data_IF_961596268128
#
_entry.id   IF_961596268128
#
_cell.length_a   1.000
_cell.length_b   1.000
_cell.length_c   1.000
_cell.angle_alpha   90.00
_cell.angle_beta   90.00
_cell.angle_gamma   90.00
#
_symmetry.space_group_name_H-M   'P 1'
#
loop_
_entity.id
_entity.type
_entity.pdbx_description
1 polymer ?
#
# COMPACT_ATOMS: atom_id res chain seq x y z
N UNK A 1 -14.82 14.44 5.82
CA UNK A 1 -16.20 14.27 4.68
C UNK A 1 -15.27 13.98 3.30
N UNK A 2 -14.41 13.54 3.50
CA UNK A 2 -13.39 12.87 2.51
C UNK A 2 -12.34 11.65 2.84
N UNK A 3 -13.23 10.42 3.98
CA UNK A 3 -12.27 9.52 4.10
C UNK A 3 -12.42 8.83 3.62
N UNK A 4 -13.23 8.25 2.79
CA UNK A 4 -12.88 7.29 1.63
C UNK A 4 -12.09 7.32 0.18
N UNK A 5 -11.66 9.02 0.50
CA UNK A 5 -10.99 9.22 -0.84
C UNK A 5 -9.50 9.48 -1.03
N UNK A 6 -9.04 8.91 0.29
CA UNK A 6 -7.67 8.91 0.52
C UNK A 6 -7.18 7.83 0.27
N UNK A 7 -7.54 6.25 0.15
CA UNK A 7 -7.54 4.75 -0.42
C UNK A 7 -8.02 4.84 -1.91
N UNK A 8 -8.26 5.70 -3.02
CA UNK A 8 -8.35 5.95 -4.04
C UNK A 8 -7.14 6.56 -4.56
N UNK A 9 -6.80 7.85 -3.70
CA UNK A 9 -5.27 8.51 -3.96
C UNK A 9 -3.97 7.74 -3.79
N UNK A 10 -3.87 6.93 -2.82
CA UNK A 10 -3.52 6.38 -2.06
C UNK A 10 -2.75 4.71 -3.20
N UNK A 11 -4.19 4.60 -3.50
CA UNK A 11 -4.31 3.30 -4.90
C UNK A 11 -3.30 3.47 -6.28
N UNK A 12 -3.47 4.83 -6.47
CA UNK A 12 -2.99 5.07 -7.61
C UNK A 12 -1.71 5.50 -7.26
N UNK A 13 -0.78 6.64 -6.45
CA UNK A 13 0.02 6.90 -5.93
C UNK A 13 0.88 5.50 -6.12
N UNK A 14 0.69 4.84 -5.53
CA UNK A 14 1.40 3.91 -5.09
C UNK A 14 1.54 2.77 -6.62
N UNK A 15 0.45 2.78 -7.27
CA UNK A 15 0.61 2.28 -8.83
C UNK A 15 1.54 2.94 -9.55
N UNK A 16 1.44 4.14 -9.71
CA UNK A 16 2.32 4.84 -10.82
C UNK A 16 3.76 4.90 -9.52
N UNK A 17 4.23 4.93 -9.03
CA UNK A 17 5.05 5.00 -8.41
C UNK A 17 5.72 3.50 -8.68
N UNK A 18 5.52 2.73 -8.55
CA UNK A 18 5.80 1.09 -8.74
C UNK A 18 5.90 1.29 -10.49
N UNK A 19 5.13 1.78 -11.03
CA UNK A 19 5.11 1.84 -12.91
C UNK A 19 6.42 2.39 -13.60
N UNK A 20 6.27 3.36 -12.58
CA UNK A 20 7.95 4.14 -13.11
C UNK A 20 9.29 3.86 -12.60
N UNK A 21 9.34 2.63 -11.56
CA UNK A 21 10.14 2.27 -11.04
C UNK A 21 10.69 0.97 -11.84
N UNK A 22 9.46 0.24 -12.69
CA UNK A 22 9.44 -1.09 -13.08
C UNK A 22 10.07 -0.66 -14.59
N UNK A 23 11.53 -1.35 -14.66
CA UNK A 23 12.13 -1.56 -16.29
C UNK A 23 11.26 -2.50 -17.19
N UNK A 24 10.40 -3.85 -17.15
CA UNK A 24 10.16 -4.71 -17.79
C UNK A 24 8.96 -4.12 -18.36
N UNK A 25 8.53 -4.03 -19.17
CA UNK A 25 7.71 -3.58 -19.96
C UNK A 25 6.25 -4.66 -19.76
N UNK A 26 6.09 -5.94 -19.56
CA UNK A 26 5.14 -6.55 -19.55
C UNK A 26 4.70 -6.73 -18.24
N UNK A 27 5.66 -6.45 -17.17
CA UNK A 27 5.19 -6.03 -15.83
C UNK A 27 4.70 -4.54 -15.83
N UNK A 28 5.06 -3.96 -16.32
CA UNK A 28 4.82 -2.57 -16.22
C UNK A 28 3.36 -2.35 -16.73
N UNK A 29 2.85 -3.17 -17.33
CA UNK A 29 1.56 -3.39 -18.48
C UNK A 29 0.85 -3.90 -17.48
N UNK A 30 1.05 -4.73 -16.76
CA UNK A 30 0.42 -5.58 -15.31
C UNK A 30 0.20 -4.42 -14.45
N UNK A 31 0.99 -3.92 -13.85
CA UNK A 31 0.99 -2.73 -13.05
C UNK A 31 -0.30 -2.02 -13.10
N UNK A 32 -0.52 -1.22 -14.99
CA UNK A 32 -1.68 -0.28 -15.00
C UNK A 32 -2.50 -1.03 -14.90
N UNK A 33 -2.71 -2.37 -15.86
CA UNK A 33 -3.87 -3.55 -15.66
C UNK A 33 -4.65 -3.31 -14.33
N UNK A 34 -3.47 -3.93 -13.29
CA UNK A 34 -3.93 -3.94 -11.69
C UNK A 34 -4.55 -2.56 -11.21
N UNK A 35 -3.55 -1.69 -11.41
CA UNK A 35 -4.41 -0.65 -11.13
C UNK A 35 -5.69 -0.11 -11.31
N UNK A 36 -5.96 -0.25 -13.18
CA UNK A 36 -7.25 -0.01 -13.28
C UNK A 36 -8.31 -0.94 -13.36
N UNK A 37 -7.91 -2.51 -13.17
CA UNK A 37 -9.52 -3.05 -12.24
C UNK A 37 -9.39 -2.74 -10.98
N UNK A 38 -8.42 -2.47 -10.02
CA UNK A 38 -8.98 -1.72 -8.30
C UNK A 38 -9.63 -0.77 -8.48
N UNK A 39 -9.79 0.37 -9.89
CA UNK A 39 -10.39 1.94 -9.38
C UNK A 39 -11.46 0.92 -10.17
N UNK A 40 -11.79 0.38 -10.96
CA UNK A 40 -13.41 -0.28 -11.09
C UNK A 40 -13.43 -0.81 -10.15
N UNK A 41 -12.91 -1.84 -9.51
CA UNK A 41 -14.02 -2.35 -8.26
C UNK A 41 -14.23 -1.06 -7.37
N UNK A 42 -13.04 -0.37 -7.16
CA UNK A 42 -13.26 0.33 -6.19
C UNK A 42 -15.06 1.55 -6.52
N UNK A 43 -14.95 1.67 -7.82
CA UNK A 43 -16.02 2.43 -8.06
C UNK A 43 -16.86 1.94 -8.02
N UNK A 44 -17.18 0.64 -8.09
CA UNK A 44 -18.39 -0.67 -7.92
C UNK A 44 -18.66 -0.77 -6.51
N UNK A 45 -17.78 -0.48 -5.35
CA UNK A 45 -18.54 -0.43 -3.95
C UNK A 45 -18.22 0.83 -3.33
N UNK A 46 -18.13 2.32 -4.30
CA UNK A 46 -18.79 3.45 -4.23
C UNK A 46 -19.66 3.82 -4.28
N UNK A 47 -20.12 3.82 -5.75
CA UNK A 47 -21.15 4.05 -6.23
C UNK A 47 -22.58 3.21 -5.67
N UNK A 48 -23.00 2.49 -5.32
CA UNK A 48 -24.47 1.58 -4.58
C UNK A 48 -24.57 2.24 -3.03
N UNK A 49 -23.43 2.61 -2.90
CA UNK A 49 -23.57 2.79 -1.05
C UNK A 49 -23.21 4.42 -0.71
N UNK A 50 -22.76 4.97 -1.94
CA UNK A 50 -22.46 6.77 -1.55
C UNK A 50 -21.03 6.78 -1.06
N UNK A 51 -20.59 8.26 -1.34
CA UNK A 51 -19.07 8.34 -0.99
C UNK A 51 -18.71 8.68 0.76
N UNK A 52 -20.01 9.33 0.92
CA UNK A 52 -20.18 9.66 2.29
C UNK A 52 -20.48 9.52 3.84
N UNK A 53 -21.61 7.99 3.67
CA UNK A 53 -22.34 7.18 4.25
C UNK A 53 -21.39 7.05 5.59
N UNK A 54 -20.33 6.08 5.42
CA UNK A 54 -19.71 5.55 6.13
C UNK A 54 -18.40 5.19 6.01
N UNK A 55 -17.59 4.55 6.90
CA UNK A 55 -16.02 4.56 6.55
C UNK A 55 -15.97 2.79 6.17
N UNK A 56 -15.35 2.87 4.93
CA UNK A 56 -15.12 1.57 3.91
C UNK A 56 -14.07 0.81 3.72
N UNK A 57 -14.36 -0.29 4.90
CA UNK A 57 -13.34 -1.39 5.53
C UNK A 57 -13.15 -1.90 4.31
N UNK A 58 -14.04 -2.04 3.54
CA UNK A 58 -13.63 -2.93 2.26
C UNK A 58 -12.55 -2.31 1.45
N UNK A 59 -13.17 -0.70 0.90
CA UNK A 59 -11.52 -0.24 0.11
C UNK A 59 -10.56 0.02 0.88
N UNK A 60 -10.15 -0.23 1.96
CA UNK A 60 -8.90 -0.56 2.71
C UNK A 60 -8.55 -1.54 2.10
N UNK A 61 -9.10 -2.49 2.66
CA UNK A 61 -9.08 -4.23 2.15
C UNK A 61 -8.18 -4.27 0.81
N UNK A 62 -9.09 -4.05 -0.34
CA UNK A 62 -8.39 -4.03 -1.17
C UNK A 62 -7.80 -3.12 -1.43
N UNK A 63 -7.34 -2.22 -1.48
CA UNK A 63 -6.18 -1.20 -1.42
C UNK A 63 -4.66 -1.91 -0.85
N UNK A 64 -5.09 -2.19 0.44
CA UNK A 64 -4.04 -3.33 0.89
C UNK A 64 -3.41 -4.67 0.44
N UNK A 65 -4.31 -5.47 -0.08
CA UNK A 65 -4.13 -6.36 -1.20
C UNK A 65 -3.25 -5.84 -2.55
N UNK A 66 -3.95 -5.02 -3.05
CA UNK A 66 -3.31 -4.21 -4.63
C UNK A 66 -1.85 -3.70 -4.09
N UNK A 67 -1.56 -2.98 -2.88
CA UNK A 67 -0.05 -2.80 -2.64
C UNK A 67 0.56 -3.88 -2.61
N UNK A 68 0.23 -5.24 -1.73
CA UNK A 68 0.77 -6.16 -1.57
C UNK A 68 1.15 -7.18 -2.93
N UNK A 69 0.34 -7.31 -3.68
CA UNK A 69 0.86 -7.31 -4.83
C UNK A 69 1.76 -6.44 -6.22
N UNK A 70 1.23 -5.39 -6.05
CA UNK A 70 2.49 -4.27 -6.43
C UNK A 70 3.99 -4.33 -5.74
N UNK A 71 3.96 -4.76 -4.29
CA UNK A 71 5.57 -5.26 -4.03
C UNK A 71 5.82 -6.41 -4.15
N UNK A 72 4.88 -7.30 -4.78
CA UNK A 72 5.31 -8.79 -4.94
C UNK A 72 6.24 -8.66 -6.46
N UNK A 73 5.21 -7.88 -7.38
CA UNK A 73 5.22 -7.36 -8.85
C UNK A 73 7.41 -6.69 -8.69
N UNK A 74 7.43 -5.47 -7.69
CA UNK A 74 8.53 -5.37 -7.76
C UNK A 74 9.63 -6.39 -7.82
N UNK A 75 9.42 -7.28 -6.42
CA UNK A 75 10.31 -8.58 -5.62
C UNK A 75 10.77 -9.01 -6.95
N UNK A 76 9.56 -9.66 -7.60
CA UNK A 76 9.53 -10.59 -8.71
C UNK A 76 10.58 -9.99 -9.74
N UNK A 77 10.38 -8.96 -10.34
CA UNK A 77 11.25 -8.22 -11.38
C UNK A 77 12.63 -8.40 -10.75
N UNK A 78 12.68 -7.75 -9.92
CA UNK A 78 14.47 -7.89 -9.38
C UNK A 78 14.80 -8.89 -9.03
N UNK A 79 14.11 -10.28 -8.80
CA UNK A 79 14.33 -11.80 -8.48
C UNK A 79 14.71 -12.28 -10.06
N UNK A 80 13.93 -11.79 -10.90
CA UNK A 80 14.31 -12.45 -12.17
C UNK A 80 15.33 -11.31 -12.90
N UNK A 81 15.30 -10.39 -12.47
CA UNK A 81 16.56 -9.43 -13.44
C UNK A 81 17.74 -9.71 -12.23
N UNK A 82 19.27 -10.10 -13.13
CA UNK A 82 20.36 -9.66 -12.98
C UNK A 82 20.98 -8.17 -12.37
N UNK A 83 20.52 -8.08 -11.20
CA UNK A 83 20.50 -7.07 -10.11
C UNK A 83 22.19 -7.02 -9.89
N UNK A 84 22.61 -5.85 -10.22
CA UNK A 84 24.10 -5.55 -10.12
C UNK A 84 24.02 -4.36 -8.68
N UNK A 85 24.49 -5.46 -7.47
CA UNK A 85 24.74 -4.47 -6.12
C UNK A 85 23.40 -5.21 -5.36
N UNK A 86 23.50 -4.61 -3.99
CA UNK A 86 22.77 -4.79 -3.24
C UNK A 86 21.46 -3.94 -3.06
N UNK A 87 19.93 -4.44 -3.34
CA UNK A 87 18.91 -4.23 -3.45
C UNK A 87 18.10 -2.71 -2.20
N UNK A 88 19.71 -2.81 -1.22
CA UNK A 88 18.93 -1.54 -0.19
C UNK A 88 19.58 -0.65 -0.38
N UNK A 89 20.40 -0.40 -1.68
CA UNK A 89 20.50 0.91 -2.23
C UNK A 89 19.54 1.67 -3.15
N UNK A 90 18.14 0.54 -3.29
CA UNK A 90 17.41 1.47 -4.24
C UNK A 90 16.72 2.00 -3.13
N UNK A 91 15.65 3.17 -3.45
CA UNK A 91 15.12 4.26 -2.51
C UNK A 91 13.47 3.14 -2.53
N UNK A 92 12.93 2.66 -3.79
CA UNK A 92 11.74 1.73 -4.06
C UNK A 92 11.94 0.50 -3.08
N UNK A 93 13.07 -0.03 -2.69
CA UNK A 93 13.02 -1.30 -2.09
C UNK A 93 12.60 -0.89 -0.37
N UNK A 94 13.12 0.13 0.03
CA UNK A 94 12.83 1.05 1.38
C UNK A 94 11.18 0.87 1.70
N UNK A 95 10.45 1.55 0.54
CA UNK A 95 8.87 2.08 0.54
C UNK A 95 8.36 0.73 0.46
N UNK A 96 9.00 -0.58 -0.78
CA UNK A 96 8.32 -1.51 -0.14
C UNK A 96 8.35 -2.82 0.86
N UNK A 97 9.61 -2.59 1.75
CA UNK A 97 9.83 -2.79 3.24
C UNK A 97 8.50 -2.53 3.98
N UNK A 98 8.37 -1.36 3.91
CA UNK A 98 7.63 -0.39 4.50
C UNK A 98 5.89 -0.85 4.31
N UNK A 99 5.57 -0.98 3.51
CA UNK A 99 4.59 -1.69 2.37
C UNK A 99 3.91 -3.37 2.86
N UNK A 100 5.10 -3.62 3.20
CA UNK A 100 4.97 -5.26 3.45
C UNK A 100 4.58 -4.87 4.31
N UNK A 101 5.03 -4.28 5.49
CA UNK A 101 4.97 -4.29 7.29
C UNK A 101 3.54 -4.06 7.28
N UNK A 102 3.03 -2.88 6.49
CA UNK A 102 1.85 -2.08 7.00
C UNK A 102 1.11 -2.76 6.41
N UNK A 103 0.37 -3.07 4.98
CA UNK A 103 -0.42 -3.56 4.05
C UNK A 103 -1.17 -4.64 4.37
N UNK A 104 -0.49 -5.64 5.00
CA UNK A 104 -1.02 -7.09 5.66
C UNK A 104 -1.44 -7.05 6.52
N UNK A 105 -0.78 -6.27 7.51
CA UNK A 105 -2.00 -6.14 8.66
C UNK A 105 -2.67 -5.11 8.64
N UNK A 106 -2.74 -3.85 7.98
CA UNK A 106 -3.89 -2.96 7.76
C UNK A 106 -4.69 -3.74 7.22
N UNK A 107 -4.86 -4.59 6.15
CA UNK A 107 -6.01 -5.63 5.90
C UNK A 107 -6.38 -6.47 6.75
N UNK A 108 -5.90 -7.29 7.60
CA UNK A 108 -6.63 -8.15 8.82
C UNK A 108 -7.32 -7.43 9.85
N UNK A 109 -6.47 -5.89 9.97
CA UNK A 109 -7.33 -5.02 10.91
C UNK A 109 -8.39 -4.79 10.00
N UNK A 110 -8.39 -4.44 9.03
CA UNK A 110 -9.98 -3.77 8.86
C UNK A 110 -10.57 -5.08 8.44
N UNK A 111 -10.06 -6.27 7.74
CA UNK A 111 -11.22 -7.61 7.92
C UNK A 111 -11.81 -7.86 9.01
N UNK A 112 -11.35 -7.57 9.76
CA UNK A 112 -11.82 -7.97 11.21
C UNK A 112 -12.79 -7.18 12.04
N UNK A 113 -12.73 -5.70 11.15
CA UNK A 113 -12.88 -4.74 11.81
C UNK A 113 -14.64 -4.57 12.53
N UNK A 114 -15.92 -5.09 11.40
CA UNK A 114 -16.68 -5.44 11.81
C UNK A 114 -17.01 -6.01 13.10
N UNK A 115 -16.26 -7.43 13.32
CA UNK A 115 -16.58 -8.53 14.87
C UNK A 115 -15.82 -7.28 15.98
N UNK A 116 -14.45 -6.38 15.62
CA UNK A 116 -14.56 -5.96 16.96
C UNK A 116 -15.24 -4.43 17.19
N UNK A 117 -16.00 -4.17 16.12
CA UNK A 117 -16.76 -2.90 16.64
C UNK A 117 -18.21 -3.32 16.92
N UNK A 118 -18.86 -3.94 16.90
CA UNK A 118 -19.47 -5.26 18.02
C UNK A 118 -19.79 -4.65 19.20
N UNK A 119 -18.49 -4.56 19.92
CA UNK A 119 -17.94 -5.43 21.05
C UNK A 119 -17.01 -3.70 21.49
N UNK A 120 -17.51 -3.62 22.97
CA UNK A 120 -17.73 -2.16 23.31
C UNK A 120 -15.80 -2.30 24.05
N UNK A 121 -15.78 -0.96 23.75
CA UNK A 121 -14.78 0.40 23.70
C UNK A 121 -12.90 0.45 23.62
N UNK A 122 -12.50 -1.12 24.71
CA UNK A 122 -11.08 -1.20 25.16
C UNK A 122 -10.14 -1.81 23.69
N UNK A 123 -10.82 -3.02 23.51
CA UNK A 123 -9.96 -3.76 21.92
C UNK A 123 -10.19 -3.03 20.98
N UNK A 124 -11.17 -2.43 20.17
CA UNK A 124 -11.21 -0.94 19.28
C UNK A 124 -10.10 -0.08 19.80
N UNK A 125 -9.58 0.40 20.47
CA UNK A 125 -8.68 1.25 21.56
C UNK A 125 -7.37 0.51 21.09
N UNK A 126 -7.24 -0.65 21.52
CA UNK A 126 -5.61 -1.58 21.03
C UNK A 126 -5.82 -1.71 19.66
N UNK A 127 -6.69 -1.75 18.75
CA UNK A 127 -6.61 -1.83 17.60
C UNK A 127 -6.04 -0.81 16.51
N UNK A 128 -6.54 0.30 17.19
CA UNK A 128 -6.56 1.76 16.68
C UNK A 128 -4.85 1.93 16.78
N UNK A 129 -4.16 1.81 18.18
CA UNK A 129 -3.29 1.84 18.53
C UNK A 129 -1.69 1.10 17.97
N UNK A 130 -2.37 -0.18 17.48
CA UNK A 130 -1.67 -0.95 16.43
C UNK A 130 -1.44 -0.67 15.00
N UNK A 131 -2.66 -0.06 14.68
CA UNK A 131 -2.42 0.37 13.60
C UNK A 131 -1.04 2.12 13.35
N UNK A 132 -1.68 2.81 14.57
CA UNK A 132 -0.71 3.33 14.41
C UNK A 132 0.50 3.43 14.72
N UNK A 133 0.76 2.56 15.43
CA UNK A 133 2.67 2.51 15.69
C UNK A 133 2.85 1.60 13.84
N UNK A 134 1.86 0.83 13.42
CA UNK A 134 2.61 0.56 12.42
C UNK A 134 2.62 1.10 11.15
N UNK A 135 1.64 2.35 11.23
CA UNK A 135 1.80 3.35 10.63
C UNK A 135 2.83 4.30 10.47
N UNK A 136 3.00 4.48 11.41
CA UNK A 136 4.72 5.40 12.11
C UNK A 136 5.92 4.20 12.13
N UNK A 137 5.83 3.20 11.82
CA UNK A 137 7.23 2.14 11.32
C UNK A 137 7.37 2.51 9.60
N UNK A 138 6.06 2.12 8.96
CA UNK A 138 6.26 2.41 7.60
C UNK A 138 6.77 3.50 7.26
N UNK A 139 6.37 5.02 8.06
CA UNK A 139 7.34 6.03 7.47
C UNK A 139 8.62 6.06 8.04
N UNK A 140 8.47 5.51 8.90
CA UNK A 140 9.92 5.45 9.47
C UNK A 140 11.04 4.99 8.34
N UNK A 141 10.05 3.61 8.16
CA UNK A 141 11.27 2.63 6.83
C UNK A 141 11.42 3.56 5.52
N UNK A 142 10.22 4.41 5.09
CA UNK A 142 10.26 5.30 4.20
C UNK A 142 11.42 6.52 4.48
N UNK A 143 11.53 6.84 5.49
CA UNK A 143 12.79 7.92 5.76
C UNK A 143 14.13 7.61 5.33
N UNK A 144 14.08 6.28 5.69
CA UNK A 144 15.60 5.62 5.23
C UNK A 144 15.45 5.55 3.96
N UNK A 145 14.30 5.62 2.73
CA UNK A 145 14.70 5.49 1.69
C UNK A 145 14.80 6.31 0.93
N UNK A 146 14.43 7.56 1.80
CA UNK A 146 14.64 8.90 0.87
C UNK A 146 15.92 9.22 1.14
N UNK A 147 16.62 9.09 2.54
CA UNK A 147 18.17 9.64 3.32
C UNK A 147 18.89 8.36 2.13
N UNK A 148 18.70 7.32 1.72
CA UNK A 148 18.95 6.54 1.00
C UNK A 148 19.25 7.24 -0.49
N UNK A 149 18.11 7.55 -1.19
CA UNK A 149 18.10 8.70 -2.54
C UNK A 149 19.21 9.46 -2.00
N UNK A 150 19.01 10.42 -1.26
CA UNK A 150 19.65 11.24 -1.30
C UNK A 150 21.49 11.63 -1.00
N UNK A 151 21.87 10.75 -0.70
CA UNK A 151 22.81 10.07 -0.29
C UNK A 151 23.56 9.54 -1.61
N UNK A 152 23.00 8.70 -2.34
CA UNK A 152 23.28 8.48 -4.04
C UNK A 152 22.97 9.13 -5.11
N UNK A 153 22.70 10.73 -4.35
CA UNK A 153 22.27 11.76 -5.70
C UNK A 153 24.39 12.77 -5.08
N UNK A 154 24.11 12.27 -4.33
CA UNK A 154 25.79 13.41 -3.61
C UNK A 154 26.76 12.31 -4.07
N UNK A 155 26.81 11.67 -4.66
CA UNK A 155 28.28 10.85 -5.13
C UNK A 155 27.63 9.80 -6.02
#
# INVERSE_FOLDING_TARGET
>A
MFYNGYALIDGVFWAFLFYINCQNNRLRNTIATLAIIALIIAVIIVIPKGIQVHFRHELVCLNSLFQVLLVLLFFYEKYRGDVDGPLSGEPIFWFSMGLLLYAPTTYFLFVFYPQVTDRSDPQLAALWNMHHLLNASMYLIFSVGMYVNKWRTAH
#
